data_IF_761720311637
#
_entry.id   IF_761720311637
#
_cell.length_a   1.000
_cell.length_b   1.000
_cell.length_c   1.000
_cell.angle_alpha   90.00
_cell.angle_beta   90.00
_cell.angle_gamma   90.00
#
_symmetry.space_group_name_H-M   'P 1'
#
loop_
_entity.id
_entity.type
_entity.pdbx_description
1 polymer ?
#
# COMPACT_ATOMS: atom_id res chain seq x y z
N UNK A 1 23.66 -10.77 14.21
CA UNK A 1 23.06 -9.67 13.05
C UNK A 1 21.76 -10.07 12.82
N UNK A 2 20.83 -10.87 11.98
CA UNK A 2 19.55 -11.51 11.57
C UNK A 2 18.55 -10.35 12.47
N UNK A 3 18.67 -10.40 13.77
CA UNK A 3 17.06 -10.20 14.59
C UNK A 3 17.50 -8.22 14.64
N UNK A 4 18.31 -7.63 14.30
CA UNK A 4 18.61 -6.26 13.55
C UNK A 4 17.55 -6.03 12.72
N UNK A 5 17.76 -6.56 11.89
CA UNK A 5 17.65 -6.78 10.20
C UNK A 5 16.14 -7.26 10.38
N UNK A 6 15.29 -7.90 10.81
CA UNK A 6 13.93 -8.65 11.14
C UNK A 6 13.63 -7.35 11.69
N UNK A 7 14.00 -6.37 12.98
CA UNK A 7 13.09 -5.02 13.48
C UNK A 7 12.83 -3.85 12.02
N UNK A 8 13.77 -4.12 11.14
CA UNK A 8 13.32 -2.89 10.03
C UNK A 8 12.58 -3.71 8.99
N UNK A 9 12.39 -5.31 9.54
CA UNK A 9 11.68 -5.55 7.97
C UNK A 9 12.29 -6.50 6.93
N UNK A 10 13.27 -6.63 7.23
CA UNK A 10 14.29 -6.90 6.12
C UNK A 10 14.35 -8.95 6.57
N UNK A 11 13.63 -9.61 5.05
CA UNK A 11 13.46 -11.17 5.15
C UNK A 11 12.57 -11.44 5.28
N UNK A 12 11.77 -10.20 5.80
CA UNK A 12 9.71 -10.98 5.48
C UNK A 12 9.42 -10.71 4.66
N UNK A 13 8.56 -11.53 3.97
CA UNK A 13 8.02 -11.28 2.96
C UNK A 13 6.60 -11.55 3.00
N UNK A 14 5.77 -10.37 2.24
CA UNK A 14 4.16 -9.63 2.30
C UNK A 14 3.87 -9.87 0.94
N UNK A 15 2.60 -10.05 0.65
CA UNK A 15 1.84 -10.50 -0.79
C UNK A 15 1.40 -8.72 -0.70
N UNK A 16 0.84 -7.85 -1.83
CA UNK A 16 0.51 -6.88 -2.22
C UNK A 16 -0.90 -6.41 -1.01
N UNK A 17 -1.68 -8.07 -1.34
CA UNK A 17 -2.92 -7.73 -0.53
C UNK A 17 -2.78 -7.69 1.19
N UNK A 18 -1.56 -8.56 1.21
CA UNK A 18 -1.44 -8.52 2.97
C UNK A 18 -0.83 -6.94 3.58
N UNK A 19 0.10 -6.14 2.74
CA UNK A 19 -0.06 -5.20 2.72
C UNK A 19 -1.11 -4.19 2.98
N UNK A 20 -1.71 -4.32 2.11
CA UNK A 20 -3.40 -3.66 1.54
C UNK A 20 -3.94 -3.78 2.86
N UNK A 21 -4.11 -4.85 3.51
CA UNK A 21 -4.97 -4.97 4.86
C UNK A 21 -4.36 -4.25 5.61
N UNK A 22 -2.85 -4.41 6.20
CA UNK A 22 -2.22 -4.13 6.91
C UNK A 22 -2.73 -2.50 7.18
N UNK A 23 -2.52 -1.59 5.25
CA UNK A 23 -2.23 -0.66 5.73
C UNK A 23 -3.74 0.19 6.01
N UNK A 24 -4.46 -0.44 5.40
CA UNK A 24 -6.54 -0.22 5.57
C UNK A 24 -6.67 -0.48 7.06
N UNK A 25 -5.82 -1.56 8.31
CA UNK A 25 -6.29 -1.34 9.36
C UNK A 25 -5.56 -0.15 10.28
N UNK A 26 -4.45 0.33 9.55
CA UNK A 26 -3.81 1.36 10.50
C UNK A 26 -4.73 3.24 10.08
N UNK A 27 -5.03 2.87 9.11
CA UNK A 27 -6.07 3.82 8.10
C UNK A 27 -7.26 3.97 8.99
N UNK A 28 -8.00 2.87 9.07
CA UNK A 28 -8.91 3.18 10.28
C UNK A 28 -9.02 2.82 11.84
N UNK A 29 -7.90 2.82 11.91
CA UNK A 29 -7.57 2.81 13.67
C UNK A 29 -7.32 1.61 14.44
N UNK A 30 -6.76 0.60 13.63
CA UNK A 30 -6.87 -1.00 13.93
C UNK A 30 -7.68 -1.87 13.57
N UNK A 31 -9.42 -1.95 13.40
CA UNK A 31 -9.70 -2.64 13.06
C UNK A 31 -9.19 -3.62 11.70
N UNK A 32 -9.31 -4.96 11.90
CA UNK A 32 -8.61 -6.05 10.71
C UNK A 32 -9.92 -6.04 10.22
N UNK A 33 -9.97 -6.30 8.59
CA UNK A 33 -11.23 -7.30 8.10
C UNK A 33 -10.74 -7.49 6.88
N UNK A 34 -11.39 -8.62 6.19
CA UNK A 34 -10.83 -9.49 5.23
C UNK A 34 -10.73 -8.85 4.23
N UNK A 35 -10.03 -9.29 3.11
CA UNK A 35 -9.86 -8.45 1.76
C UNK A 35 -10.78 -9.11 1.42
N UNK A 36 -11.39 -8.27 0.13
CA UNK A 36 -11.70 -9.24 -1.10
C UNK A 36 -11.90 -8.72 -2.51
N UNK A 37 -12.23 -8.92 -3.66
CA UNK A 37 -12.12 -8.43 -4.77
C UNK A 37 -12.92 -8.22 -5.28
N UNK A 38 -14.05 -9.23 -4.78
CA UNK A 38 -15.18 -8.60 -5.35
C UNK A 38 -16.24 -8.38 -4.56
N UNK A 39 -17.30 -6.73 -4.85
CA UNK A 39 -17.77 -6.01 -4.03
C UNK A 39 -19.07 -6.33 -4.37
N UNK A 40 -19.38 -6.10 -5.85
CA UNK A 40 -21.46 -6.64 -6.23
C UNK A 40 -20.96 -6.80 -7.26
N UNK A 41 -21.99 -7.50 -7.84
CA UNK A 41 -22.24 -8.47 -8.32
C UNK A 41 -23.87 -7.42 -9.13
N UNK A 42 -24.32 -7.35 -10.16
CA UNK A 42 -25.48 -6.63 -10.96
C UNK A 42 -26.00 -7.73 -11.68
N UNK A 43 -27.18 -7.82 -12.11
CA UNK A 43 -27.90 -8.89 -13.42
C UNK A 43 -27.64 -7.58 -14.61
N UNK A 44 -27.73 -8.22 -16.06
CA UNK A 44 -27.53 -7.48 -16.88
C UNK A 44 -28.97 -6.36 -17.33
N UNK A 45 -28.15 -4.72 -17.44
CA UNK A 45 -29.80 -4.27 -17.69
C UNK A 45 -30.12 -4.50 -19.07
N UNK A 46 -31.49 -4.57 -19.37
CA UNK A 46 -32.04 -4.87 -20.81
C UNK A 46 -32.59 -3.54 -21.69
N UNK A 47 -32.92 -2.45 -20.92
CA UNK A 47 -33.46 -1.32 -21.13
C UNK A 47 -32.35 -0.54 -21.75
N UNK A 48 -31.35 -0.30 -21.09
CA UNK A 48 -30.56 0.75 -20.64
C UNK A 48 -28.95 0.69 -20.98
N UNK A 49 -28.37 1.14 -21.89
CA UNK A 49 -26.81 1.55 -21.49
C UNK A 49 -26.49 2.35 -20.47
N UNK A 50 -25.44 1.25 -19.88
CA UNK A 50 -24.75 2.31 -18.56
C UNK A 50 -25.46 2.28 -17.29
N UNK A 51 -26.79 1.85 -17.40
CA UNK A 51 -27.56 1.11 -16.06
C UNK A 51 -27.08 -0.21 -15.56
N UNK A 52 -26.68 -0.33 -14.10
CA UNK A 52 -26.98 -1.31 -13.43
C UNK A 52 -28.01 -2.03 -13.48
N UNK A 53 -28.12 -3.19 -13.66
CA UNK A 53 -29.72 -4.31 -12.98
C UNK A 53 -29.99 -4.32 -11.60
N UNK A 54 -30.51 -5.39 -11.59
CA UNK A 54 -30.77 -5.65 -10.18
C UNK A 54 -29.66 -6.39 -9.37
N UNK A 55 -29.23 -6.09 -8.24
CA UNK A 55 -28.24 -6.66 -7.46
C UNK A 55 -28.06 -7.77 -6.89
N UNK A 56 -27.30 -8.79 -7.35
CA UNK A 56 -27.81 -10.14 -7.44
C UNK A 56 -26.74 -10.76 -6.27
N UNK A 57 -25.61 -9.99 -5.83
CA UNK A 57 -24.64 -10.12 -4.79
C UNK A 57 -24.09 -9.21 -4.25
N UNK A 58 -23.77 -8.65 -2.80
CA UNK A 58 -22.80 -7.99 -2.36
C UNK A 58 -21.90 -8.55 -1.49
N UNK A 59 -20.55 -8.00 -1.58
CA UNK A 59 -20.06 -8.55 -0.39
C UNK A 59 -20.19 -8.13 0.89
N UNK A 60 -20.08 -9.33 2.00
CA UNK A 60 -20.10 -8.37 3.29
C UNK A 60 -18.98 -8.55 4.08
N UNK A 61 -18.78 -7.27 4.62
CA UNK A 61 -17.62 -6.75 5.46
C UNK A 61 -17.21 -7.50 7.42
N UNK A 62 -16.31 -8.77 6.47
CA UNK A 62 -15.74 -9.64 7.64
C UNK A 62 -14.91 -9.08 8.51
N UNK A 63 -15.19 -8.76 9.68
CA UNK A 63 -14.20 -8.50 10.90
C UNK A 63 -13.36 -9.60 11.57
N UNK A 64 -12.08 -9.77 10.93
CA UNK A 64 -11.12 -10.97 11.64
C UNK A 64 -10.51 -10.18 13.17
N UNK A 65 -10.08 -9.05 13.19
CA UNK A 65 -9.48 -8.92 14.74
C UNK A 65 -9.78 -7.15 14.83
N UNK A 66 -9.19 -6.47 16.02
CA UNK A 66 -8.66 -5.48 15.88
C UNK A 66 -7.38 -5.67 16.52
N UNK A 67 -6.21 -4.46 16.63
CA UNK A 67 -5.01 -4.25 16.86
C UNK A 67 -5.08 -3.71 18.41
N UNK A 68 -4.78 -4.73 19.59
CA UNK A 68 -5.21 -4.58 20.75
C UNK A 68 -3.31 -3.78 21.73
N UNK A 69 -3.76 -2.24 21.13
CA UNK A 69 -2.69 -1.23 21.79
C UNK A 69 -3.51 -0.16 22.15
N UNK A 70 -2.92 0.75 23.29
CA UNK A 70 -3.98 1.85 23.29
C UNK A 70 -3.79 2.66 22.18
N UNK A 71 -4.68 3.52 22.24
CA UNK A 71 -4.92 4.40 21.43
C UNK A 71 -3.93 5.45 21.02
N UNK A 72 -3.22 6.33 22.27
CA UNK A 72 -1.94 6.88 22.27
C UNK A 72 -0.67 6.38 21.15
N UNK A 73 -0.42 5.26 21.05
CA UNK A 73 0.17 4.33 20.21
C UNK A 73 0.08 4.08 18.55
N UNK A 74 -1.58 3.68 18.84
CA UNK A 74 -2.04 4.01 17.37
C UNK A 74 -1.80 5.34 16.75
N UNK A 75 -2.13 6.31 17.33
CA UNK A 75 -1.92 8.01 16.99
C UNK A 75 -0.53 8.60 16.94
N UNK A 76 0.44 7.58 17.47
CA UNK A 76 2.04 8.30 17.40
C UNK A 76 2.35 7.06 16.19
N UNK A 77 1.65 6.15 15.98
CA UNK A 77 2.24 5.42 14.32
C UNK A 77 1.45 6.25 13.56
N UNK A 78 0.70 6.14 13.28
CA UNK A 78 0.03 7.29 11.94
C UNK A 78 0.91 8.80 11.99
N UNK A 79 0.50 9.29 13.38
CA UNK A 79 1.71 10.91 12.91
C UNK A 79 2.89 10.38 12.12
N UNK A 80 3.37 9.50 12.99
CA UNK A 80 4.79 9.08 11.92
C UNK A 80 4.55 9.00 10.73
N UNK A 81 3.39 8.14 9.96
CA UNK A 81 3.08 8.58 8.44
C UNK A 81 2.85 9.45 7.99
N UNK A 82 2.16 10.36 8.18
CA UNK A 82 2.17 11.21 7.94
C UNK A 82 3.48 12.38 7.85
N UNK A 83 4.39 12.42 8.75
CA UNK A 83 5.41 12.91 9.06
C UNK A 83 6.07 12.61 7.59
N UNK A 84 6.42 10.89 7.19
CA UNK A 84 7.04 10.96 6.31
C UNK A 84 6.48 11.55 5.35
N UNK A 85 5.28 12.13 4.65
CA UNK A 85 4.71 12.34 3.57
C UNK A 85 5.04 14.38 3.62
N UNK A 86 4.79 14.83 4.95
CA UNK A 86 5.27 16.09 4.90
C UNK A 86 6.51 16.78 5.18
N UNK A 87 7.50 15.91 5.77
CA UNK A 87 8.56 16.00 5.89
C UNK A 87 9.73 14.77 5.41
N UNK A 88 9.47 13.76 5.08
CA UNK A 88 9.70 12.63 5.16
C UNK A 88 10.48 12.34 3.63
N UNK A 89 10.69 10.84 3.87
CA UNK A 89 11.06 10.45 2.31
C UNK A 89 9.97 10.23 1.22
N UNK A 90 8.34 11.02 1.61
CA UNK A 90 7.79 10.57 0.47
C UNK A 90 7.05 12.66 0.30
N UNK A 91 7.91 13.35 0.89
CA UNK A 91 7.69 14.75 0.78
C UNK A 91 7.63 15.19 -0.92
N UNK A 92 6.91 16.25 -0.97
CA UNK A 92 6.59 16.57 -2.46
C UNK A 92 5.86 15.27 -3.81
N UNK A 93 5.71 13.94 -2.69
CA UNK A 93 4.76 13.19 -3.75
C UNK A 93 3.39 12.87 -3.58
N UNK A 94 2.62 13.18 -2.17
CA UNK A 94 1.45 12.70 -1.93
C UNK A 94 0.82 13.72 -1.89
N UNK A 95 1.82 15.12 -0.94
CA UNK A 95 0.67 16.02 -0.21
C UNK A 95 0.72 17.45 -1.03
N UNK A 96 0.44 17.29 -2.49
CA UNK A 96 0.60 18.72 -2.70
C UNK A 96 -1.50 19.10 -3.20
N UNK A 97 -1.87 17.95 -3.07
CA UNK A 97 -3.34 18.20 -3.22
C UNK A 97 -4.66 17.85 -2.57
N UNK A 98 -3.53 16.25 -1.47
CA UNK A 98 -4.63 15.72 -0.76
C UNK A 98 -4.01 15.53 1.09
N UNK A 99 -4.29 15.62 1.90
CA UNK A 99 -3.75 15.26 3.34
C UNK A 99 -3.10 13.79 2.94
N UNK A 100 -2.23 13.12 3.03
CA UNK A 100 -2.28 11.91 2.75
C UNK A 100 -1.48 11.06 4.01
N UNK A 101 -0.76 10.29 4.11
CA UNK A 101 0.20 9.14 5.38
C UNK A 101 0.16 8.44 4.33
N UNK A 102 1.92 7.78 4.43
CA UNK A 102 2.27 6.68 4.18
C UNK A 102 3.78 6.48 4.46
N UNK A 103 4.29 5.25 3.59
CA UNK A 103 5.76 4.65 4.34
C UNK A 103 6.37 4.24 2.99
N UNK A 104 7.28 4.63 2.83
CA UNK A 104 7.85 3.91 1.66
C UNK A 104 8.97 2.97 2.43
N UNK A 105 9.33 1.76 1.36
CA UNK A 105 10.25 0.31 1.84
C UNK A 105 11.12 0.51 0.65
N UNK A 106 12.22 0.10 1.05
CA UNK A 106 13.87 -0.69 0.12
C UNK A 106 13.90 -1.49 0.86
N UNK A 107 14.23 -2.97 0.07
CA UNK A 107 14.83 -4.04 0.64
C UNK A 107 15.64 -4.48 -0.62
N UNK A 108 16.87 -4.93 0.05
CA UNK A 108 17.57 -6.10 -0.53
C UNK A 108 16.69 -7.51 -1.79
N UNK A 109 16.78 -7.60 -2.63
CA UNK A 109 16.20 -8.93 -3.64
C UNK A 109 17.49 -9.72 -4.04
N UNK A 110 17.22 -10.85 -4.52
CA UNK A 110 18.28 -11.30 -5.54
C UNK A 110 17.38 -12.02 -6.33
N UNK A 111 18.29 -12.25 -7.51
CA UNK A 111 17.41 -12.70 -9.03
C UNK A 111 18.43 -13.73 -9.51
N UNK A 112 18.19 -14.59 -10.53
CA UNK A 112 18.66 -15.45 -11.52
C UNK A 112 18.67 -14.24 -12.80
N UNK A 113 19.78 -13.90 -13.30
CA UNK A 113 19.91 -12.98 -14.85
C UNK A 113 20.55 -13.78 -15.58
N UNK A 114 21.06 -14.41 -15.36
CA UNK A 114 21.99 -15.38 -16.30
C UNK A 114 21.01 -16.63 -17.00
N UNK A 115 20.20 -17.66 -15.61
CA UNK A 115 18.83 -18.33 -15.96
C UNK A 115 19.69 -20.15 -15.82
N UNK A 116 21.02 -19.79 -15.01
CA UNK A 116 21.78 -20.38 -14.34
C UNK A 116 21.06 -21.32 -13.42
N UNK A 117 19.93 -20.68 -12.68
CA UNK A 117 19.42 -21.75 -11.78
C UNK A 117 19.60 -20.88 -10.20
N UNK A 118 20.98 -20.31 -10.20
CA UNK A 118 21.30 -19.87 -9.31
C UNK A 118 20.55 -17.82 -8.87
N UNK A 119 20.36 -17.95 -7.49
CA UNK A 119 19.73 -16.12 -7.28
C UNK A 119 20.89 -16.15 -6.78
N UNK A 120 21.88 -15.09 -7.38
CA UNK A 120 22.97 -14.34 -7.04
C UNK A 120 23.22 -12.87 -7.27
N UNK A 121 22.43 -12.79 -8.36
CA UNK A 121 23.03 -11.32 -8.35
C UNK A 121 21.60 -10.23 -7.69
N UNK A 122 22.21 -9.67 -6.72
CA UNK A 122 21.51 -8.78 -6.03
C UNK A 122 20.63 -7.58 -6.56
N UNK A 123 19.29 -7.32 -6.15
CA UNK A 123 18.60 -6.09 -6.38
C UNK A 123 17.89 -4.96 -5.61
N UNK A 124 17.29 -4.51 -6.03
CA UNK A 124 16.73 -3.53 -4.93
C UNK A 124 15.39 -3.18 -5.25
N UNK A 125 14.34 -4.16 -4.50
CA UNK A 125 13.08 -3.87 -4.45
C UNK A 125 12.02 -2.27 -4.10
N UNK A 126 11.41 -1.51 -4.01
CA UNK A 126 10.62 -0.73 -3.82
C UNK A 126 9.65 -1.16 -3.39
N UNK A 127 9.10 -0.18 -2.22
CA UNK A 127 6.95 -0.39 -2.05
C UNK A 127 6.99 0.88 -1.31
N UNK A 128 5.75 1.11 -1.38
CA UNK A 128 5.27 2.23 -0.91
C UNK A 128 3.82 2.03 -0.73
N UNK A 129 3.37 2.29 0.86
CA UNK A 129 2.31 1.81 1.42
C UNK A 129 1.76 2.96 1.96
N UNK A 130 0.34 3.56 1.87
CA UNK A 130 -0.34 4.64 2.09
C UNK A 130 -1.65 4.78 2.22
N UNK A 131 -2.40 6.17 2.84
CA UNK A 131 -3.44 6.24 2.69
C UNK A 131 -3.98 7.43 3.00
N UNK A 132 -5.33 7.77 2.35
CA UNK A 132 -5.36 9.45 2.35
C UNK A 132 -7.14 9.49 2.13
N UNK A 133 -7.60 11.00 2.88
CA UNK A 133 -6.85 11.63 3.38
C UNK A 133 -5.95 11.12 4.71
N UNK A 134 -4.85 12.17 5.66
CA UNK A 134 -4.49 11.47 6.47
C UNK A 134 -5.35 11.17 7.89
N UNK A 135 -6.45 12.08 8.20
CA UNK A 135 -7.15 12.23 9.81
C UNK A 135 -8.82 11.48 8.69
N UNK A 136 -9.40 11.44 7.95
CA UNK A 136 -10.56 10.59 7.47
C UNK A 136 -10.54 9.97 6.37
N UNK A 137 -9.83 8.63 6.31
CA UNK A 137 -9.14 8.30 5.08
C UNK A 137 -10.03 7.70 4.39
N UNK A 138 -10.37 7.93 3.34
CA UNK A 138 -11.40 7.05 2.11
C UNK A 138 -10.59 5.93 1.03
N UNK A 139 -9.27 6.05 1.32
CA UNK A 139 -8.49 4.86 0.29
C UNK A 139 -6.91 4.46 1.14
N UNK A 140 -6.95 3.37 0.78
CA UNK A 140 -5.50 3.17 0.76
C UNK A 140 -4.47 2.64 -0.26
N UNK A 141 -3.14 2.87 -0.38
CA UNK A 141 -2.68 2.47 -1.98
C UNK A 141 -1.43 1.80 -1.29
N UNK A 142 -1.64 0.51 -1.97
CA UNK A 142 -0.18 -0.42 -2.40
C UNK A 142 0.52 -0.18 -3.64
N UNK A 143 1.93 -0.17 -3.82
CA UNK A 143 2.68 -0.76 -4.43
C UNK A 143 3.73 -0.63 -4.42
N UNK A 144 4.24 -2.29 -4.88
CA UNK A 144 5.41 -2.73 -4.85
C UNK A 144 5.94 -2.75 -6.61
N UNK A 145 7.46 -2.53 -6.39
CA UNK A 145 8.17 -3.08 -7.83
C UNK A 145 9.38 -3.49 -7.24
N UNK A 146 9.40 -4.97 -7.40
CA UNK A 146 10.04 -5.72 -7.32
C UNK A 146 11.00 -5.58 -8.48
N UNK A 147 12.91 -5.69 -7.62
CA UNK A 147 13.73 -6.18 -8.63
C UNK A 147 13.99 -5.03 -9.65
N UNK A 148 13.88 -3.47 -9.31
CA UNK A 148 13.96 -1.98 -9.60
C UNK A 148 15.46 -1.75 -10.26
N UNK A 149 16.37 -2.16 -9.39
CA UNK A 149 17.53 -1.81 -9.74
C UNK A 149 18.59 -2.29 -9.06
N UNK A 150 20.09 -2.23 -9.75
CA UNK A 150 21.23 -3.10 -8.92
C UNK A 150 21.47 -1.98 -7.58
N UNK A 151 22.09 -2.14 -6.41
CA UNK A 151 22.49 -2.09 -5.53
C UNK A 151 23.40 -0.67 -5.70
N UNK A 152 24.01 -0.65 -6.79
CA UNK A 152 25.09 0.66 -7.17
C UNK A 152 24.77 1.27 -8.50
N UNK A 153 23.73 1.24 -9.07
CA UNK A 153 23.61 1.69 -9.58
C UNK A 153 23.20 3.10 -10.00
N UNK A 154 23.57 3.73 -8.64
CA UNK A 154 23.04 5.09 -8.28
C UNK A 154 22.04 6.21 -8.23
N UNK A 155 21.08 4.82 -8.62
CA UNK A 155 19.53 5.72 -8.94
C UNK A 155 18.97 4.95 -7.58
N UNK A 156 17.91 5.79 -7.36
CA UNK A 156 16.81 5.47 -6.85
C UNK A 156 15.43 5.45 -7.32
N UNK A 157 14.80 4.67 -7.91
CA UNK A 157 13.48 4.71 -8.31
C UNK A 157 12.38 5.27 -7.77
N UNK A 158 12.46 6.50 -7.84
CA UNK A 158 10.82 7.09 -7.62
C UNK A 158 9.52 6.28 -7.77
N UNK A 159 9.66 5.45 -8.67
CA UNK A 159 8.58 5.34 -9.24
C UNK A 159 6.99 4.54 -8.86
N UNK A 160 7.33 4.01 -7.30
CA UNK A 160 5.91 3.76 -6.48
C UNK A 160 5.60 4.79 -6.27
N UNK A 161 6.30 5.61 -5.55
CA UNK A 161 5.52 7.11 -4.98
C UNK A 161 4.91 8.15 -6.06
N UNK A 162 5.88 8.01 -6.87
CA UNK A 162 4.95 8.79 -8.13
C UNK A 162 3.84 7.97 -8.74
N UNK A 163 4.02 6.44 -9.02
CA UNK A 163 2.40 5.77 -9.29
C UNK A 163 1.11 6.33 -8.60
N UNK A 164 1.84 6.15 -6.97
CA UNK A 164 0.61 6.28 -5.63
C UNK A 164 0.25 7.69 -5.44
N UNK A 165 0.81 8.60 -5.61
CA UNK A 165 0.33 10.06 -6.17
C UNK A 165 -0.43 10.53 -6.59
N UNK A 166 0.14 9.80 -8.43
CA UNK A 166 -1.05 9.93 -9.17
C UNK A 166 -2.53 8.67 -9.25
N UNK A 167 -2.34 7.77 -8.47
CA UNK A 167 -3.35 7.34 -8.05
C UNK A 167 -4.49 7.29 -7.52
N UNK A 168 -3.79 8.67 -6.51
CA UNK A 168 -4.32 8.86 -4.81
C UNK A 168 -5.16 9.98 -5.82
N UNK A 169 -4.35 11.37 -7.06
CA UNK A 169 -5.13 12.08 -7.30
C UNK A 169 -6.01 11.77 -7.96
N UNK A 170 -6.01 10.87 -8.56
CA UNK A 170 -7.19 10.41 -10.00
C UNK A 170 -8.32 10.10 -9.42
N UNK A 171 -7.80 9.37 -8.00
CA UNK A 171 -9.20 8.74 -7.31
C UNK A 171 -10.06 9.95 -6.66
N UNK A 172 -9.34 11.05 -5.86
CA UNK A 172 -10.22 12.23 -5.57
C UNK A 172 -10.93 13.19 -6.66
N UNK A 173 -9.84 13.30 -8.09
CA UNK A 173 -10.62 13.88 -8.86
C UNK A 173 -11.69 13.17 -9.83
N UNK A 174 -11.92 12.28 -9.33
CA UNK A 174 -13.03 11.14 -9.73
C UNK A 174 -14.77 10.92 -8.88
N UNK A 175 -13.86 11.38 -7.69
CA UNK A 175 -14.99 11.44 -6.40
C UNK A 175 -15.15 12.59 -5.60
#
# INVERSE_FOLDING_TARGET
GHLLDFSIGQYDTYTPIQLSQYISTLANGGTKYKPYLLKEVYAPSVNEEDVLGELIYAAEKEKMGEVDIDKKYMDRVRLGFHQVITNGLGYGYMGEYYDASGKTGTSQSFIDTDGDGVVDTETISSSFVGYAPSDNPKMSIVVVSPDISLPNAGYQSMITKRISAKMVNKYFALN
#
